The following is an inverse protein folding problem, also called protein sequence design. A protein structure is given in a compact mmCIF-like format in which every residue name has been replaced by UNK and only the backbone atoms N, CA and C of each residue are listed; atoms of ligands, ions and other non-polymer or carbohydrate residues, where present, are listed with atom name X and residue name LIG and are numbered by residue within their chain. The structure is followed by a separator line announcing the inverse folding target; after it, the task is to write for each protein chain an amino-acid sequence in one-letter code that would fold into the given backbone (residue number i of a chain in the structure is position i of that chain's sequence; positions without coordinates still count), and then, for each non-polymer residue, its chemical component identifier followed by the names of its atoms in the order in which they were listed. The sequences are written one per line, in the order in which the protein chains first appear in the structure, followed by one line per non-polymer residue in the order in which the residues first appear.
data_IF_080792395086
#
_entry.id   IF_080792395086
#
_cell.length_a   1.000
_cell.length_b   1.000
_cell.length_c   1.000
_cell.angle_alpha   90.00
_cell.angle_beta   90.00
_cell.angle_gamma   90.00
#
_symmetry.space_group_name_H-M   'P 1'
#
loop_
_entity.id
_entity.type
_entity.pdbx_description
1 polymer ?
#
# COMPACT_ATOMS: atom_id res chain seq x y z
N UNK A 1 -13.15 18.55 12.52
CA UNK A 1 -12.96 18.69 10.79
C UNK A 1 -11.65 18.71 10.17
N UNK A 2 -10.73 18.62 10.18
CA UNK A 2 -9.46 18.98 9.33
C UNK A 2 -9.09 17.51 10.01
N UNK A 3 -8.91 16.60 11.24
CA UNK A 3 -8.18 15.52 11.31
C UNK A 3 -9.58 14.71 11.29
N UNK A 4 -10.35 15.06 11.36
CA UNK A 4 -11.49 13.66 10.58
C UNK A 4 -11.63 13.28 9.04
N UNK A 5 -10.91 14.79 8.56
CA UNK A 5 -10.60 14.61 7.23
C UNK A 5 -9.62 13.56 6.80
N UNK A 6 -8.62 13.74 7.85
CA UNK A 6 -7.34 13.16 7.45
C UNK A 6 -7.55 11.90 7.46
N UNK A 7 -8.01 11.36 8.95
CA UNK A 7 -8.46 10.28 9.08
C UNK A 7 -9.33 9.22 7.83
N UNK A 8 -10.81 9.80 7.80
CA UNK A 8 -10.86 9.22 7.21
C UNK A 8 -10.45 9.42 5.06
N UNK A 9 -9.97 10.36 4.90
CA UNK A 9 -8.95 9.88 3.46
C UNK A 9 -7.65 8.83 3.67
N UNK A 10 -7.27 8.78 4.92
CA UNK A 10 -6.34 7.85 5.42
C UNK A 10 -6.94 6.27 5.02
N UNK A 11 -7.92 5.88 5.84
CA UNK A 11 -8.99 4.62 5.55
C UNK A 11 -9.64 4.48 4.49
N UNK A 12 -10.15 5.66 3.81
CA UNK A 12 -10.67 4.98 2.51
C UNK A 12 -9.60 4.97 1.53
N UNK A 13 -7.95 4.97 1.72
CA UNK A 13 -7.20 4.70 0.81
C UNK A 13 -7.11 3.16 1.30
N UNK A 14 -6.88 2.30 2.15
CA UNK A 14 -6.94 1.02 2.30
C UNK A 14 -7.53 0.64 1.51
N UNK A 15 -9.38 1.10 1.29
CA UNK A 15 -10.19 -0.01 0.01
C UNK A 15 -9.64 0.52 -1.26
N UNK A 16 -9.40 1.73 -1.78
CA UNK A 16 -8.57 2.10 -2.98
C UNK A 16 -7.28 1.64 -2.71
N UNK A 17 -6.31 1.26 -2.41
CA UNK A 17 -5.58 0.16 -2.54
C UNK A 17 -5.81 -0.99 -2.63
N UNK A 18 -6.51 -1.53 -2.07
CA UNK A 18 -7.45 -2.92 -2.10
C UNK A 18 -7.88 -3.37 -3.43
N UNK A 19 -8.47 -2.61 -3.38
CA UNK A 19 -9.35 -2.14 -4.65
C UNK A 19 -8.33 -2.18 -6.34
N UNK A 20 -7.75 -1.66 -6.53
CA UNK A 20 -6.40 -1.25 -7.30
C UNK A 20 -5.07 -2.01 -7.71
N UNK A 21 -5.25 -2.86 -6.33
CA UNK A 21 -4.20 -4.28 -6.32
C UNK A 21 -5.29 -5.39 -6.73
N UNK A 22 -6.55 -5.70 -6.65
CA UNK A 22 -7.52 -6.69 -7.39
C UNK A 22 -7.70 -6.62 -9.31
N UNK A 23 -7.87 -5.05 -9.02
CA UNK A 23 -8.27 -4.71 -10.53
C UNK A 23 -7.51 -4.34 -11.20
N UNK A 24 -6.40 -4.23 -10.95
CA UNK A 24 -5.73 -3.00 -11.74
C UNK A 24 -4.39 -3.87 -11.47
N UNK A 25 -3.61 -4.00 -10.76
CA UNK A 25 -2.53 -4.51 -10.69
C UNK A 25 -3.07 -5.98 -11.29
N UNK A 26 -3.68 -7.31 -10.59
CA UNK A 26 -3.95 -8.06 -11.28
C UNK A 26 -4.43 -8.51 -12.24
N UNK A 27 -5.53 -7.55 -12.78
CA UNK A 27 -6.12 -7.22 -13.97
C UNK A 27 -5.35 -6.58 -15.39
N UNK A 28 -5.72 -5.25 -15.65
CA UNK A 28 -5.34 -5.18 -16.90
C UNK A 28 -3.90 -4.27 -16.87
N UNK A 29 -3.20 -4.05 -15.84
CA UNK A 29 -2.13 -3.64 -15.92
C UNK A 29 -0.73 -4.88 -15.16
N UNK A 30 -1.60 -5.74 -15.13
CA UNK A 30 -0.63 -7.43 -14.93
C UNK A 30 1.10 -7.18 -14.68
N UNK A 31 1.13 -6.87 -16.22
CA UNK A 31 2.00 -6.70 -16.87
C UNK A 31 2.81 -5.33 -16.34
N UNK A 32 2.91 -4.26 -15.31
CA UNK A 32 3.63 -3.97 -14.63
C UNK A 32 3.90 -4.18 -13.14
N UNK A 33 2.75 -5.33 -12.54
CA UNK A 33 2.61 -5.63 -11.63
C UNK A 33 3.13 -7.50 -11.55
N UNK A 34 3.35 -7.82 -12.37
CA UNK A 34 3.98 -9.52 -12.25
C UNK A 34 5.32 -9.77 -11.92
N UNK A 35 6.19 -8.52 -12.40
CA UNK A 35 7.92 -9.21 -11.47
C UNK A 35 7.88 -8.69 -10.55
N UNK A 36 6.92 -8.07 -9.85
CA UNK A 36 6.85 -8.28 -8.05
C UNK A 36 6.38 -9.68 -7.44
N UNK A 37 5.57 -10.53 -8.28
CA UNK A 37 5.78 -11.56 -7.45
C UNK A 37 6.67 -13.21 -8.24
N UNK A 38 7.18 -12.33 -8.69
CA UNK A 38 8.12 -13.57 -9.55
C UNK A 38 9.52 -13.46 -9.04
N UNK A 39 9.69 -14.65 -7.89
CA UNK A 39 10.68 -14.98 -7.14
C UNK A 39 10.94 -14.20 -5.81
N UNK A 40 12.36 -13.23 -5.54
CA UNK A 40 12.87 -12.34 -5.21
C UNK A 40 12.77 -10.96 -5.91
N UNK A 41 12.18 -10.82 -6.57
CA UNK A 41 12.49 -9.46 -7.68
C UNK A 41 11.89 -8.04 -6.87
N UNK A 42 10.56 -8.65 -5.70
CA UNK A 42 9.61 -7.46 -4.82
C UNK A 42 11.19 -6.77 -4.09
N UNK A 43 12.12 -8.00 -3.46
CA UNK A 43 12.90 -7.16 -2.31
C UNK A 43 14.51 -6.78 -2.93
N UNK A 44 14.11 -6.90 -4.25
CA UNK A 44 15.37 -5.88 -5.06
C UNK A 44 15.83 -4.55 -4.46
N UNK A 45 17.00 -4.02 -4.37
CA UNK A 45 16.91 -2.17 -4.63
C UNK A 45 16.41 -1.61 -5.84
N UNK A 46 16.26 -0.43 -6.14
CA UNK A 46 16.30 0.23 -7.31
C UNK A 46 14.80 0.11 -7.71
N UNK A 47 14.46 0.94 -8.90
CA UNK A 47 13.07 1.13 -9.40
C UNK A 47 12.49 -0.38 -10.32
N UNK A 48 11.71 -0.15 -9.84
CA UNK A 48 10.68 -1.56 -10.54
C UNK A 48 9.47 -0.78 -11.02
N UNK A 49 9.07 -1.66 -12.20
CA UNK A 49 7.47 -1.35 -12.92
C UNK A 49 6.89 -1.41 -11.44
N UNK A 50 7.08 -1.65 -10.50
CA UNK A 50 5.54 -1.90 -9.72
C UNK A 50 5.80 -0.23 -9.06
N UNK A 51 6.55 -0.06 -9.15
CA UNK A 51 7.02 1.64 -8.53
C UNK A 51 6.22 2.17 -9.44
N UNK A 52 5.74 2.10 -10.64
CA UNK A 52 4.74 2.90 -11.25
C UNK A 52 2.94 3.26 -10.69
N UNK A 53 3.08 2.11 -9.86
CA UNK A 53 1.74 2.56 -9.06
C UNK A 53 1.69 3.29 -7.98
N UNK A 54 2.65 3.65 -7.56
CA UNK A 54 2.90 4.68 -6.73
C UNK A 54 2.52 6.59 -6.99
N UNK A 55 2.74 7.02 -8.73
CA UNK A 55 2.14 7.84 -9.15
C UNK A 55 0.42 7.89 -9.08
N UNK A 56 -0.05 6.62 -9.37
CA UNK A 56 -1.55 6.46 -9.71
C UNK A 56 -1.67 7.37 -7.67
N UNK A 57 -1.22 6.99 -6.91
CA UNK A 57 -1.71 7.64 -5.72
C UNK A 57 -1.21 8.97 -4.94
N UNK A 58 0.27 9.00 -5.66
CA UNK A 58 1.07 10.35 -5.32
C UNK A 58 -0.19 11.51 -6.18
N UNK A 59 -0.21 11.62 -7.53
CA UNK A 59 -0.96 12.52 -8.14
C UNK A 59 -1.71 12.87 -7.66
N UNK A 60 -2.87 12.49 -6.76
CA UNK A 60 -3.68 12.88 -6.34
C UNK A 60 -4.27 13.96 -5.41
N UNK A 61 -2.81 13.01 -4.47
CA UNK A 61 -2.51 13.68 -2.81
C UNK A 61 -1.74 15.00 -3.44
N UNK A 62 -0.84 15.32 -4.57
CA UNK A 62 -0.18 16.56 -5.14
C UNK A 62 -1.31 17.91 -5.66
N UNK A 63 -2.17 17.18 -6.21
CA UNK A 63 -3.17 18.21 -7.03
C UNK A 63 -4.10 18.78 -5.68
N UNK A 64 -4.30 17.48 -4.94
CA UNK A 64 -5.41 18.50 -3.78
C UNK A 64 -4.58 19.27 -2.84
N UNK A 65 -3.25 18.96 -2.31
CA UNK A 65 -2.46 20.03 -1.57
C UNK A 65 -2.42 21.11 -2.28
N UNK A 66 -2.06 21.00 -3.60
CA UNK A 66 -1.58 22.31 -4.63
C UNK A 66 -2.69 23.29 -4.61
N UNK A 67 -3.68 22.47 -5.18
CA UNK A 67 -5.16 23.31 -5.33
C UNK A 67 -5.72 23.44 -3.93
N UNK A 68 -5.61 23.16 -2.95
CA UNK A 68 -5.84 23.51 -1.53
C UNK A 68 -5.38 24.67 -0.99
N UNK A 69 -3.86 24.82 -1.26
CA UNK A 69 -3.37 25.93 -1.07
C UNK A 69 -3.39 26.90 -2.12
N UNK A 70 -3.37 26.67 -3.10
CA UNK A 70 -3.80 28.01 -4.06
C UNK A 70 -5.13 28.34 -3.57
N UNK A 71 -6.22 27.64 -3.11
CA UNK A 71 -7.52 28.53 -3.45
C UNK A 71 -7.73 28.99 -1.30
N UNK A 72 -6.62 28.23 -0.80
CA UNK A 72 -6.92 29.06 0.84
C UNK A 72 -8.16 27.76 1.27
N UNK A 73 -7.83 26.21 0.81
CA UNK A 73 -8.75 25.29 1.16
C UNK A 73 -8.19 24.46 1.85
N UNK A 74 -8.29 24.48 3.38
CA UNK A 74 -7.71 23.41 4.08
C UNK A 74 -8.58 22.41 4.34
N UNK A 75 -9.87 22.08 3.37
CA UNK A 75 -10.54 20.57 3.29
C UNK A 75 -9.64 20.04 2.11
N UNK A 76 -9.41 19.95 1.73
CA UNK A 76 -8.58 19.82 0.13
C UNK A 76 -6.76 19.49 0.97
N UNK A 77 -6.52 20.11 1.66
CA UNK A 77 -5.11 20.24 2.18
C UNK A 77 -5.42 18.66 3.09
N UNK A 78 -6.32 18.75 3.71
CA UNK A 78 -6.52 17.88 4.87
C UNK A 78 -6.54 16.24 4.05
N UNK A 79 -7.62 16.46 3.53
CA UNK A 79 -7.51 15.12 2.03
C UNK A 79 -6.65 14.69 1.53
N UNK A 80 -5.67 15.55 0.61
CA UNK A 80 -4.39 14.88 0.48
C UNK A 80 -3.20 14.58 1.56
N UNK A 81 -3.25 15.59 2.60
CA UNK A 81 -2.32 15.15 3.77
C UNK A 81 -2.85 14.10 4.26
N UNK A 82 -4.64 13.16 4.34
CA UNK A 82 -4.83 12.15 4.19
C UNK A 82 -3.93 10.78 3.32
N UNK A 83 -4.22 11.04 2.07
CA UNK A 83 -3.87 9.94 0.97
C UNK A 83 -2.01 10.10 1.41
N UNK A 84 -1.26 11.36 1.62
CA UNK A 84 0.01 11.11 1.37
C UNK A 84 0.15 10.25 2.82
N UNK A 85 -0.19 10.48 3.66
CA UNK A 85 -0.23 9.32 4.70
C UNK A 85 0.15 8.32 4.79
N UNK A 86 -1.08 7.36 4.15
CA UNK A 86 -0.92 5.99 3.76
C UNK A 86 -0.27 5.77 2.62
N UNK A 87 0.30 6.65 1.76
CA UNK A 87 1.18 6.33 1.02
C UNK A 87 2.84 6.29 1.42
N UNK A 88 2.35 6.88 2.62
CA UNK A 88 4.22 6.68 3.58
C UNK A 88 3.66 5.89 3.92
N UNK A 89 2.35 4.93 4.33
CA UNK A 89 2.45 3.98 5.61
C UNK A 89 2.90 2.80 4.44
N UNK A 90 2.19 2.66 3.43
CA UNK A 90 2.28 1.59 3.11
C UNK A 90 3.48 1.17 1.94
N UNK A 91 4.52 2.38 2.01
CA UNK A 91 5.93 2.23 1.17
C UNK A 91 6.81 1.93 2.51
N UNK A 92 6.47 2.11 3.99
CA UNK A 92 6.95 1.86 5.46
C UNK A 92 6.55 0.06 5.48
N UNK A 93 5.61 -0.11 5.61
CA UNK A 93 4.75 -1.42 5.69
C UNK A 93 5.08 -2.60 4.50
N UNK A 94 5.20 -2.23 3.28
CA UNK A 94 5.06 -2.81 2.10
C UNK A 94 6.35 -2.99 1.49
N UNK A 95 7.13 -2.13 1.16
CA UNK A 95 8.34 -1.97 0.75
C UNK A 95 9.57 -2.18 1.67
N UNK A 96 9.30 -1.70 2.75
CA UNK A 96 10.85 -1.85 3.49
C UNK A 96 10.34 -2.91 4.37
N UNK A 97 9.10 -3.05 5.27
CA UNK A 97 8.96 -4.07 6.25
C UNK A 97 9.07 -5.84 5.52
N UNK A 98 7.65 -5.49 4.60
CA UNK A 98 7.80 -6.97 4.09
C UNK A 98 8.59 -7.41 2.47
N UNK A 99 9.02 -6.19 2.14
CA UNK A 99 9.78 -6.70 0.89
C UNK A 99 11.10 -6.68 0.96
N UNK A 100 12.09 -6.05 2.18
CA UNK A 100 12.60 -5.93 2.68
C UNK A 100 13.93 -4.49 1.67
N UNK A 101 13.13 -3.91 0.86
CA UNK A 101 14.11 -3.71 -0.36
C UNK A 101 14.90 -2.33 0.49
N UNK A 102 14.72 -1.93 1.68
CA UNK A 102 16.04 -1.12 2.62
C UNK A 102 16.22 -2.08 4.08
N UNK A 103 17.31 -2.23 4.36
CA UNK A 103 17.75 -3.02 5.28
C UNK A 103 17.53 -2.15 6.40
N UNK A 104 16.59 -1.79 7.15
CA UNK A 104 16.31 -0.49 8.20
C UNK A 104 15.89 -1.59 9.07
N UNK A 105 14.24 -2.27 8.84
CA UNK A 105 14.10 -3.62 10.04
C UNK A 105 14.30 -4.54 9.72
N UNK A 106 14.72 -5.55 11.17
CA UNK A 106 14.49 -6.43 10.65
C UNK A 106 13.96 -7.74 12.05
N UNK A 107 13.09 -8.85 11.31
CA UNK A 107 12.78 -9.11 12.62
C UNK A 107 11.47 -8.59 13.79
N UNK A 108 10.60 -8.05 13.07
CA UNK A 108 9.77 -6.93 14.09
C UNK A 108 8.87 -7.97 14.93
N UNK A 109 8.98 -7.62 16.31
CA UNK A 109 8.43 -8.91 17.31
C UNK A 109 6.58 -8.49 17.33
N UNK A 110 6.30 -7.69 16.50
CA UNK A 110 5.07 -7.03 16.97
C UNK A 110 3.97 -8.07 16.48
N UNK A 111 2.80 -8.91 16.81
CA UNK A 111 1.85 -9.96 15.86
C UNK A 111 1.14 -9.21 15.11
N UNK A 112 0.42 -8.31 15.01
CA UNK A 112 0.35 -7.55 14.15
C UNK A 112 1.06 -7.37 12.77
N UNK A 113 2.75 -6.95 12.99
CA UNK A 113 3.31 -6.69 11.64
C UNK A 113 3.56 -7.84 11.21
N UNK A 114 4.38 -9.21 12.45
CA UNK A 114 4.12 -10.68 12.05
C UNK A 114 2.80 -11.01 11.09
N UNK A 115 1.58 -10.97 11.22
CA UNK A 115 0.36 -11.24 10.40
C UNK A 115 0.68 -10.50 9.27
N UNK A 116 0.78 -9.31 8.61
CA UNK A 116 0.93 -8.83 8.09
C UNK A 116 1.52 -9.61 7.20
N UNK A 117 3.00 -9.70 7.54
CA UNK A 117 4.09 -9.79 6.55
C UNK A 117 3.53 -11.53 5.78
N UNK A 118 3.33 -12.68 7.17
CA UNK A 118 2.13 -13.79 6.70
C UNK A 118 1.08 -13.80 5.64
N UNK A 119 0.12 -12.66 5.85
CA UNK A 119 -0.48 -12.70 4.75
C UNK A 119 -0.62 -11.96 3.62
N UNK A 120 0.67 -11.00 3.52
CA UNK A 120 1.46 -10.55 2.26
C UNK A 120 2.09 -11.57 1.15
N UNK A 121 2.79 -12.52 2.00
CA UNK A 121 3.67 -13.28 1.67
C UNK A 121 3.01 -14.62 1.20
N UNK A 122 2.02 -14.86 1.73
CA UNK A 122 0.60 -16.27 1.28
C UNK A 122 0.16 -15.30 0.04
N UNK A 123 0.08 -14.12 0.03
CA UNK A 123 -0.97 -13.65 -1.14
C UNK A 123 0.79 -13.62 -2.30
N UNK A 124 1.81 -13.61 -2.34
CA UNK A 124 2.73 -13.41 -3.42
C UNK A 124 2.85 -15.09 -3.53
N UNK A 125 2.74 -16.17 -2.34
CA UNK A 125 3.18 -17.61 -2.41
C UNK A 125 1.52 -18.24 -2.41
N UNK A 126 0.41 -18.34 -2.53
CA UNK A 126 -0.49 -18.62 -2.65
C UNK A 126 -0.74 -20.35 -2.06
N UNK A 127 -1.52 -20.78 -1.07
CA UNK A 127 -1.29 -22.33 -0.95
C UNK A 127 -2.85 -22.31 -1.26
N UNK A 128 -3.76 -21.93 -1.16
CA UNK A 128 -4.89 -21.92 -1.63
C UNK A 128 -5.67 -20.37 -2.41
N UNK A 129 -6.31 -20.59 -3.16
CA UNK A 129 -7.17 -19.41 -3.41
C UNK A 129 -7.55 -18.30 -3.00
N UNK A 130 -7.94 -18.90 -1.79
CA UNK A 130 -8.74 -17.78 -0.33
C UNK A 130 -6.99 -16.95 0.02
N UNK A 131 -5.52 -17.92 -0.62
CA UNK A 131 -4.64 -16.56 0.39
C UNK A 131 -4.04 -16.15 -0.72
N UNK A 132 -4.26 -16.08 -2.37
CA UNK A 132 -4.19 -15.48 -3.42
C UNK A 132 -4.95 -14.20 -3.29
N UNK A 133 -6.10 -14.20 -2.86
CA UNK A 133 -7.33 -13.42 -2.90
C UNK A 133 -7.10 -12.23 -1.60
N UNK A 134 -5.59 -12.47 -0.87
CA UNK A 134 -5.64 -11.25 0.24
C UNK A 134 -4.86 -10.17 -0.41
N UNK A 135 -6.06 -9.47 -0.86
CA UNK A 135 -5.33 -8.38 -1.92
C UNK A 135 -4.94 -6.69 -0.66
N UNK A 136 -5.46 -7.02 0.07
CA UNK A 136 -5.59 -5.96 1.16
C UNK A 136 -4.18 -5.58 2.11
N UNK A 137 -3.65 -4.50 2.67
CA UNK A 137 -2.59 -4.26 3.35
C UNK A 137 -2.61 -4.06 4.98
N UNK A 138 -3.60 -3.10 5.46
CA UNK A 138 -3.45 -2.84 6.65
C UNK A 138 -4.42 -3.99 7.08
N UNK A 139 -5.32 -4.13 6.04
CA UNK A 139 -6.92 -5.36 6.53
C UNK A 139 -6.57 -6.40 5.84
N UNK A 140 -6.51 -7.31 6.81
CA UNK A 140 -6.57 -8.70 6.61
C UNK A 140 -7.34 -9.64 7.14
N UNK A 141 -7.19 -11.06 6.93
CA UNK A 141 -7.75 -11.99 7.36
C UNK A 141 -7.23 -12.08 8.57
N UNK A 142 -8.31 -12.76 9.50
CA UNK A 142 -7.83 -13.08 11.23
C UNK A 142 -7.25 -14.15 11.25
N UNK A 143 -6.94 -15.34 10.38
CA UNK A 143 -5.99 -16.66 10.20
C UNK A 143 -4.63 -16.18 10.67
N UNK A 144 -3.94 -15.20 10.07
CA UNK A 144 -2.97 -14.79 9.98
C UNK A 144 -1.96 -14.47 11.35
N UNK A 145 -2.87 -14.51 12.20
CA UNK A 145 -2.61 -14.19 13.22
C UNK A 145 -1.53 -15.40 14.08
N UNK A 146 -2.40 -16.15 13.91
CA UNK A 146 -2.16 -17.58 14.50
C UNK A 146 -0.97 -18.21 13.77
#
# INVERSE_FOLDING_TARGET
MIILLILLSFLFMEFVAWSNHKYVMHGFLWSLHKDHHIGNNASKPGFQKNDLFFLIYATPAIILIITGFSAVNFNLIAIGAGITLYGITYFAIHDVVIHHRLPIFKNPDNSYIKAIIKAHGAHHKPATPDDFRNYGLLIFPRRFFN
#
